data_IF_009297352414
#
_entry.id   IF_009297352414
#
_cell.length_a   1.000
_cell.length_b   1.000
_cell.length_c   1.000
_cell.angle_alpha   90.00
_cell.angle_beta   90.00
_cell.angle_gamma   90.00
#
_symmetry.space_group_name_H-M   'P 1'
#
loop_
_entity.id
_entity.type
_entity.pdbx_description
1 polymer ?
#
# COMPACT_ATOMS: atom_id res chain seq x y z
N UNK A 1 -0.15 -6.34 -6.57
CA UNK A 1 0.57 -5.10 -6.16
C UNK A 1 0.58 -5.08 -4.41
N UNK A 2 -1.08 -4.88 -3.71
CA UNK A 2 -1.19 -4.70 -2.25
C UNK A 2 -0.80 -6.30 -1.48
N UNK A 3 -1.39 -7.25 -2.33
CA UNK A 3 -1.74 -8.83 -1.82
C UNK A 3 0.54 -9.04 -1.54
N UNK A 4 0.96 -8.60 -2.55
CA UNK A 4 2.12 -9.00 -2.32
C UNK A 4 3.39 -8.16 -1.50
N UNK A 5 2.34 -6.84 -1.28
CA UNK A 5 3.32 -5.88 0.00
C UNK A 5 2.69 -6.10 1.17
N UNK A 6 1.76 -6.83 1.36
CA UNK A 6 1.39 -7.19 2.56
C UNK A 6 2.01 -8.42 2.81
N UNK A 7 2.09 -9.57 2.21
CA UNK A 7 2.80 -10.91 2.48
C UNK A 7 4.40 -10.69 2.72
N UNK A 8 5.05 -9.71 2.00
CA UNK A 8 6.38 -9.71 1.87
C UNK A 8 6.92 -8.11 2.93
N UNK A 9 6.17 -7.33 2.73
CA UNK A 9 6.34 -6.37 3.98
C UNK A 9 5.20 -6.12 5.40
N UNK A 10 4.34 -7.05 5.31
CA UNK A 10 3.40 -6.84 6.37
C UNK A 10 3.00 -5.20 6.46
N UNK A 11 2.70 -4.63 4.91
CA UNK A 11 1.89 -3.24 4.85
C UNK A 11 0.57 -3.48 4.29
N UNK A 12 -0.70 -3.27 5.02
CA UNK A 12 -1.64 -3.47 4.06
C UNK A 12 -2.06 -2.08 3.39
N UNK A 13 -3.08 -1.90 2.42
CA UNK A 13 -3.51 -1.14 1.70
C UNK A 13 -4.86 -1.33 1.19
N UNK A 14 -5.36 -0.52 0.76
CA UNK A 14 -6.37 -0.75 -0.47
C UNK A 14 -6.49 -1.00 -1.79
N UNK A 15 -6.88 -2.20 -2.61
CA UNK A 15 -7.14 -1.86 -3.92
C UNK A 15 -7.92 -1.23 -4.54
N UNK A 16 -7.05 -0.55 -5.40
CA UNK A 16 -8.30 0.94 -6.42
C UNK A 16 -9.69 0.39 -6.80
N UNK A 17 -9.67 -1.03 -7.63
CA UNK A 17 -11.08 -1.79 -7.62
C UNK A 17 -12.24 -1.72 -6.89
N UNK A 18 -11.64 -1.62 -5.42
CA UNK A 18 -12.93 -1.42 -4.63
C UNK A 18 -13.50 -0.27 -5.01
N UNK A 19 -12.89 1.09 -5.54
CA UNK A 19 -13.80 2.56 -5.61
C UNK A 19 -13.68 3.15 -7.17
N UNK A 20 -13.05 1.73 -8.05
CA UNK A 20 -13.73 2.55 -9.44
C UNK A 20 -13.50 1.22 -10.21
N UNK A 21 -14.82 0.95 -10.82
CA UNK A 21 -14.65 -0.14 -12.03
C UNK A 21 -13.78 -0.29 -13.55
N UNK A 22 -13.59 1.25 -13.39
CA UNK A 22 -12.36 1.78 -15.02
C UNK A 22 -11.47 1.91 -14.76
N UNK A 23 -9.72 1.57 -14.38
CA UNK A 23 -8.85 2.52 -14.14
C UNK A 23 -8.60 2.09 -12.61
N UNK A 24 -9.56 1.42 -11.64
CA UNK A 24 -9.19 1.21 -10.30
C UNK A 24 -7.79 0.40 -10.35
N UNK A 25 -7.82 -0.43 -10.90
CA UNK A 25 -6.60 -1.43 -11.11
C UNK A 25 -5.12 -0.76 -11.00
N UNK A 26 -4.90 0.81 -11.44
CA UNK A 26 -3.68 1.09 -11.28
C UNK A 26 -4.02 2.11 -10.20
N UNK A 27 -4.58 2.12 -9.45
CA UNK A 27 -4.67 2.88 -7.91
C UNK A 27 -4.80 1.90 -6.46
N UNK A 28 -4.29 2.89 -5.82
CA UNK A 28 -4.40 2.03 -4.16
C UNK A 28 -4.78 3.06 -3.31
N UNK A 29 -5.62 2.92 -2.41
CA UNK A 29 -6.02 3.87 -1.34
C UNK A 29 -4.89 3.63 -0.40
N UNK A 30 -4.59 4.87 0.73
CA UNK A 30 -3.82 4.48 2.04
C UNK A 30 -4.37 5.46 3.00
N UNK A 31 -4.86 4.24 3.75
CA UNK A 31 -5.78 5.08 5.33
C UNK A 31 -4.11 5.50 6.48
N UNK A 32 -4.82 7.21 6.43
CA UNK A 32 -2.88 7.93 7.55
C UNK A 32 -3.70 8.07 8.84
N UNK A 33 -4.74 7.79 9.10
CA UNK A 33 -5.17 7.66 10.42
C UNK A 33 -4.58 6.87 11.62
N UNK A 34 -3.19 7.29 11.86
CA UNK A 34 -2.52 6.45 12.56
C UNK A 34 -1.54 7.28 12.71
N UNK A 35 -0.71 7.18 14.25
CA UNK A 35 0.44 7.44 14.50
C UNK A 35 1.60 8.37 13.77
N UNK A 36 2.32 9.23 13.83
CA UNK A 36 3.48 9.20 12.82
C UNK A 36 4.44 8.55 12.76
N UNK A 37 4.70 7.77 13.64
CA UNK A 37 5.95 6.77 13.64
C UNK A 37 5.33 5.20 12.78
N UNK A 38 4.63 5.43 13.21
CA UNK A 38 3.71 4.09 12.27
C UNK A 38 4.13 4.02 10.53
N UNK A 39 3.45 5.78 10.56
CA UNK A 39 3.65 6.05 8.81
C UNK A 39 4.75 5.73 8.35
N UNK A 40 5.46 6.22 8.82
CA UNK A 40 6.72 6.79 8.62
C UNK A 40 7.21 5.32 8.49
N UNK A 41 7.05 4.18 9.11
CA UNK A 41 7.61 2.78 8.92
C UNK A 41 6.74 2.35 7.48
N UNK A 42 5.68 2.52 7.70
CA UNK A 42 5.13 1.94 6.56
C UNK A 42 5.55 2.51 5.19
N UNK A 43 6.15 3.93 5.15
CA UNK A 43 6.47 4.43 4.00
C UNK A 43 7.99 3.90 3.74
N UNK A 44 8.57 3.66 4.80
CA UNK A 44 9.65 3.05 4.41
C UNK A 44 10.06 1.18 4.00
N UNK A 45 8.58 0.53 4.56
CA UNK A 45 8.59 -0.90 3.90
C UNK A 45 8.07 -0.69 2.29
N UNK A 46 7.17 -0.28 2.10
CA UNK A 46 6.41 0.50 0.85
C UNK A 46 8.08 0.49 -0.27
N UNK A 47 8.45 1.60 0.45
CA UNK A 47 9.90 2.29 -0.58
C UNK A 47 10.86 1.35 -0.94
N UNK A 48 11.22 0.01 -0.09
CA UNK A 48 11.62 -1.15 -0.26
C UNK A 48 11.23 -2.13 -0.79
N UNK A 49 9.73 -2.45 -0.99
CA UNK A 49 9.36 -3.18 -1.90
C UNK A 49 9.21 -3.11 -3.17
N UNK A 50 9.15 -1.53 -3.59
CA UNK A 50 8.88 -0.78 -4.71
C UNK A 50 10.23 -0.95 -5.40
N UNK A 51 11.34 -0.58 -4.85
CA UNK A 51 12.54 -0.77 -5.40
C UNK A 51 12.74 -2.14 -5.58
N UNK A 52 12.22 -3.27 -5.59
CA UNK A 52 12.33 -4.64 -6.31
C UNK A 52 11.11 -4.82 -7.06
N UNK A 53 10.12 -4.48 -7.32
CA UNK A 53 9.15 -4.87 -8.26
C UNK A 53 10.02 -4.70 -9.87
#
# INVERSE_FOLDING_TARGET
FCERLLVEENVAITPGIDFAVQGGEHHVRIAFTNDVARLQEAVVRIARFVSRL
#
